data_IF_124496002540
#
_entry.id   IF_124496002540
#
_cell.length_a   1.000
_cell.length_b   1.000
_cell.length_c   1.000
_cell.angle_alpha   90.00
_cell.angle_beta   90.00
_cell.angle_gamma   90.00
#
_symmetry.space_group_name_H-M   'P 1'
#
loop_
_entity.id
_entity.type
_entity.pdbx_description
1 polymer ?
#
# COMPACT_ATOMS: atom_id res chain seq x y z
N UNK A 1 -6.84 -17.16 -16.32
CA UNK A 1 -7.22 -15.31 -16.03
C UNK A 1 -6.25 -15.36 -15.00
N UNK A 2 -5.10 -14.22 -15.01
CA UNK A 2 -4.92 -14.29 -13.39
C UNK A 2 -5.34 -13.34 -12.48
N UNK A 3 -5.89 -14.13 -11.47
CA UNK A 3 -6.49 -13.23 -10.48
C UNK A 3 -5.60 -12.33 -9.73
N UNK A 4 -6.43 -10.72 -9.71
CA UNK A 4 -5.83 -9.28 -9.18
C UNK A 4 -5.17 -9.77 -7.51
N UNK A 5 -5.52 -10.96 -7.27
CA UNK A 5 -4.77 -11.23 -5.35
C UNK A 5 -3.70 -11.68 -5.73
N UNK A 6 -2.99 -12.36 -7.12
CA UNK A 6 -2.19 -13.43 -7.42
C UNK A 6 -1.52 -12.35 -7.83
N UNK A 7 -1.86 -10.99 -8.52
CA UNK A 7 -0.72 -10.23 -8.88
C UNK A 7 -0.14 -9.15 -7.88
N UNK A 8 -0.88 -8.82 -6.95
CA UNK A 8 -1.09 -8.21 -5.49
C UNK A 8 -0.12 -8.86 -4.73
N UNK A 9 -0.49 -10.17 -4.36
CA UNK A 9 0.79 -11.39 -3.95
C UNK A 9 2.14 -11.41 -4.42
N UNK A 10 2.37 -11.24 -5.77
CA UNK A 10 3.21 -11.47 -6.53
C UNK A 10 4.22 -9.96 -6.12
N UNK A 11 3.53 -9.29 -6.31
CA UNK A 11 4.30 -7.22 -6.87
C UNK A 11 4.57 -7.26 -5.50
N UNK A 12 3.87 -7.78 -4.10
CA UNK A 12 4.28 -7.61 -2.78
C UNK A 12 5.72 -8.63 -2.65
N UNK A 13 5.81 -9.52 -2.87
CA UNK A 13 6.67 -10.44 -2.94
C UNK A 13 8.29 -9.83 -3.32
N UNK A 14 7.88 -9.28 -4.70
CA UNK A 14 8.76 -8.63 -5.42
C UNK A 14 9.48 -7.34 -5.14
N UNK A 15 8.38 -6.86 -4.09
CA UNK A 15 8.58 -4.83 -3.99
C UNK A 15 9.72 -5.10 -2.98
N UNK A 16 9.62 -6.20 -2.05
CA UNK A 16 10.40 -5.86 -0.66
C UNK A 16 12.11 -5.90 -1.27
N UNK A 17 12.70 -5.35 -2.11
CA UNK A 17 14.39 -5.34 -2.33
C UNK A 17 14.04 -3.87 -1.91
N UNK A 18 13.07 -2.85 -2.25
CA UNK A 18 13.31 -1.42 -1.60
C UNK A 18 12.92 -1.27 -0.28
N UNK A 19 11.83 -2.28 0.30
CA UNK A 19 11.97 -1.64 1.40
C UNK A 19 13.23 -2.84 2.92
N UNK A 20 14.05 -3.92 1.67
CA UNK A 20 15.09 -3.93 2.77
C UNK A 20 16.48 -3.33 3.29
N UNK A 21 16.41 -1.99 2.42
CA UNK A 21 17.07 -0.80 2.93
C UNK A 21 16.31 -0.28 4.33
N UNK A 22 15.91 -0.92 5.34
CA UNK A 22 16.01 -0.26 6.74
C UNK A 22 16.64 0.75 7.22
N UNK A 23 16.45 1.55 8.23
CA UNK A 23 17.06 2.39 9.36
C UNK A 23 18.43 1.83 9.93
N UNK A 24 18.20 0.56 10.47
CA UNK A 24 19.06 -0.10 10.73
C UNK A 24 20.52 -0.44 10.05
N UNK A 25 20.25 -1.05 8.76
CA UNK A 25 20.89 -1.02 7.90
C UNK A 25 21.82 -0.03 7.01
N UNK A 26 20.95 0.95 7.04
CA UNK A 26 21.91 2.37 6.65
C UNK A 26 22.86 2.93 7.80
N UNK A 27 22.62 2.87 8.85
CA UNK A 27 23.08 3.00 10.27
C UNK A 27 24.35 2.09 10.68
N UNK A 28 24.04 0.78 9.96
CA UNK A 28 25.35 -0.12 9.73
C UNK A 28 26.56 0.42 8.83
N UNK A 29 25.83 0.76 7.78
CA UNK A 29 26.76 0.86 6.58
C UNK A 29 27.37 1.90 6.58
N UNK A 30 26.83 3.29 7.56
CA UNK A 30 27.35 3.91 7.79
C UNK A 30 28.81 4.06 8.99
N UNK A 31 27.90 3.19 9.84
CA UNK A 31 29.02 2.71 10.79
C UNK A 31 30.58 2.10 10.24
N UNK A 32 30.26 1.37 9.26
CA UNK A 32 31.19 0.66 8.66
C UNK A 32 32.58 2.02 8.17
N UNK A 33 31.56 2.83 7.57
CA UNK A 33 32.47 3.73 6.61
C UNK A 33 33.57 4.67 7.77
N UNK A 34 32.83 4.76 9.35
CA UNK A 34 33.54 5.73 10.42
C UNK A 34 34.56 4.36 10.61
N UNK A 35 34.31 3.08 10.62
CA UNK A 35 35.47 2.46 11.05
C UNK A 35 36.61 2.13 9.95
N UNK A 36 36.54 1.93 8.92
CA UNK A 36 37.38 2.67 8.10
C UNK A 36 38.12 3.72 7.98
N UNK A 37 37.57 4.54 8.80
CA UNK A 37 38.10 5.86 8.36
C UNK A 37 37.70 6.69 6.93
N UNK A 38 36.91 6.74 6.36
CA UNK A 38 36.15 7.05 5.43
C UNK A 38 35.53 8.57 5.87
N UNK A 39 35.06 8.33 6.53
CA UNK A 39 33.99 9.45 7.38
C UNK A 39 34.25 9.84 8.38
N UNK A 40 34.31 10.49 9.01
CA UNK A 40 34.47 11.12 10.56
C UNK A 40 33.15 10.95 11.18
N UNK A 41 33.06 10.22 12.08
CA UNK A 41 32.43 9.96 13.17
C UNK A 41 30.60 11.67 13.37
N UNK A 42 31.05 12.28 13.34
CA UNK A 42 30.19 13.46 13.39
C UNK A 42 29.67 13.78 12.18
N UNK A 43 30.34 13.55 10.86
CA UNK A 43 29.51 13.62 9.72
C UNK A 43 28.82 12.60 9.15
N UNK A 44 28.73 11.16 9.49
CA UNK A 44 28.19 10.07 9.73
C UNK A 44 26.65 9.71 10.11
N UNK A 45 26.60 10.36 11.26
CA UNK A 45 25.45 10.33 12.04
C UNK A 45 24.39 11.06 11.15
N UNK A 46 24.77 12.64 10.43
CA UNK A 46 23.99 13.67 10.03
C UNK A 46 23.64 13.04 8.03
N UNK A 47 24.97 12.29 7.82
CA UNK A 47 24.44 11.54 6.04
C UNK A 47 23.17 10.54 6.89
N UNK A 48 23.74 9.85 7.60
CA UNK A 48 22.45 8.37 7.81
C UNK A 48 21.09 9.21 7.79
N UNK A 49 20.97 9.73 8.94
CA UNK A 49 19.58 10.87 8.84
C UNK A 49 19.23 11.25 7.54
N UNK A 50 20.37 12.40 6.57
CA UNK A 50 19.39 12.26 5.70
C UNK A 50 19.39 11.37 4.33
N UNK A 51 19.79 10.04 4.17
CA UNK A 51 19.59 8.97 3.52
C UNK A 51 18.52 8.55 3.93
N UNK A 52 17.94 8.15 5.17
CA UNK A 52 16.37 7.51 6.51
C UNK A 52 15.81 8.52 5.68
N UNK A 53 15.97 10.12 5.78
CA UNK A 53 14.63 11.41 5.38
C UNK A 53 14.26 11.23 4.00
N UNK A 54 15.52 11.31 3.17
CA UNK A 54 14.96 10.94 1.78
C UNK A 54 14.46 9.70 1.15
N UNK A 55 15.30 8.59 1.92
CA UNK A 55 14.24 7.25 1.49
C UNK A 55 12.86 7.50 1.87
N UNK A 56 12.33 7.72 3.13
CA UNK A 56 11.01 8.10 3.11
C UNK A 56 10.50 9.38 2.90
N UNK A 57 10.75 10.44 2.40
CA UNK A 57 9.39 10.90 1.21
C UNK A 57 9.50 10.40 -0.31
N UNK A 58 11.27 10.16 -0.61
CA UNK A 58 10.92 9.58 -2.10
C UNK A 58 9.84 7.98 -2.25
N UNK A 59 10.01 7.43 -1.09
CA UNK A 59 8.88 6.16 -0.36
C UNK A 59 7.31 6.53 -0.63
N UNK A 60 7.18 7.80 -0.18
CA UNK A 60 5.85 8.55 0.15
C UNK A 60 5.24 8.88 -1.12
N UNK A 61 6.29 9.66 -2.37
CA UNK A 61 6.03 9.95 -3.38
C UNK A 61 6.08 9.33 -4.60
N UNK A 62 6.81 7.64 -4.01
CA UNK A 62 6.06 6.30 -4.68
C UNK A 62 5.30 5.93 -4.69
N UNK A 63 4.77 5.91 -3.34
CA UNK A 63 3.53 4.76 -3.16
C UNK A 63 2.37 5.60 -3.80
N UNK A 64 2.87 7.06 -3.51
CA UNK A 64 1.52 8.47 -4.20
C UNK A 64 1.11 7.97 -6.01
N UNK A 65 2.55 7.85 -6.81
CA UNK A 65 2.58 7.84 -8.03
C UNK A 65 2.10 6.49 -8.39
N UNK A 66 2.24 5.64 -7.78
CA UNK A 66 1.65 3.91 -7.48
C UNK A 66 0.01 3.91 -7.57
N UNK A 67 -0.62 4.60 -6.69
CA UNK A 67 -1.42 4.57 -5.82
C UNK A 67 -2.52 5.30 -7.31
N UNK A 68 -2.20 6.54 -7.51
CA UNK A 68 -2.45 7.24 -9.07
C UNK A 68 -2.41 6.85 -10.42
N UNK A 69 -1.88 5.86 -10.88
CA UNK A 69 -1.59 4.73 -11.40
C UNK A 69 -2.34 4.00 -11.89
N UNK A 70 -2.43 3.32 -10.49
CA UNK A 70 -3.18 2.16 -10.31
C UNK A 70 -4.76 2.75 -10.55
N UNK A 71 -5.10 3.53 -10.04
CA UNK A 71 -6.38 4.39 -10.29
C UNK A 71 -7.01 4.58 -11.30
N UNK A 72 -6.09 5.48 -12.04
CA UNK A 72 -6.22 5.61 -13.40
C UNK A 72 -6.60 4.55 -14.45
N UNK A 73 -5.61 3.47 -14.33
CA UNK A 73 -5.97 2.36 -14.97
C UNK A 73 -7.28 1.26 -14.63
N UNK A 74 -7.62 1.73 -13.16
CA UNK A 74 -8.96 1.02 -12.60
C UNK A 74 -10.15 2.22 -13.39
N UNK A 75 -10.02 3.40 -13.54
CA UNK A 75 -10.82 4.36 -13.85
C UNK A 75 -10.97 4.09 -15.12
N UNK A 76 -9.89 3.45 -16.24
CA UNK A 76 -9.97 3.51 -17.70
C UNK A 76 -10.52 1.97 -18.01
N UNK A 77 -10.28 1.25 -17.26
CA UNK A 77 -11.03 -0.16 -17.44
C UNK A 77 -12.90 -0.02 -16.70
N UNK A 78 -13.33 -0.06 -17.42
CA UNK A 78 -14.82 0.20 -16.59
C UNK A 78 -15.34 -0.60 -16.24
N UNK A 79 -14.77 -0.29 -14.74
CA UNK A 79 -15.06 -1.46 -13.80
C UNK A 79 -15.49 -0.72 -12.14
N UNK A 80 -17.07 -0.48 -12.63
CA UNK A 80 -17.81 -0.46 -11.50
C UNK A 80 -17.24 -0.52 -9.78
N UNK A 81 -16.80 0.93 -9.42
CA UNK A 81 -16.44 0.48 -7.64
C UNK A 81 -17.69 -0.48 -6.95
N UNK A 82 -17.05 -0.81 -6.22
CA UNK A 82 -18.03 -1.76 -5.15
C UNK A 82 -19.02 -1.05 -4.63
N UNK A 83 -19.20 0.08 -4.03
CA UNK A 83 -19.67 1.61 -3.04
C UNK A 83 -20.52 1.76 -4.71
N UNK A 84 -20.56 1.87 -6.07
CA UNK A 84 -21.38 2.67 -6.86
C UNK A 84 -22.34 1.64 -7.42
N UNK A 85 -21.87 0.06 -6.93
CA UNK A 85 -23.06 -1.06 -7.56
C UNK A 85 -23.73 -1.04 -6.17
N UNK A 86 -23.66 -0.91 -4.86
CA UNK A 86 -24.39 -0.66 -3.58
C UNK A 86 -25.50 0.14 -3.75
N UNK A 87 -24.88 1.46 -4.37
CA UNK A 87 -25.68 2.73 -4.45
C UNK A 87 -26.42 2.44 -5.45
N UNK A 88 -25.98 2.17 -7.06
CA UNK A 88 -27.04 1.69 -7.77
C UNK A 88 -28.24 0.73 -7.51
N UNK A 89 -27.67 -0.08 -6.64
CA UNK A 89 -28.96 -1.79 -6.49
C UNK A 89 -29.87 -0.76 -4.82
N UNK A 90 -29.24 -0.01 -3.74
CA UNK A 90 -29.70 0.50 -2.98
C UNK A 90 -30.81 1.21 -3.49
N UNK A 91 -30.99 2.29 -4.71
CA UNK A 91 -31.77 3.19 -5.46
C UNK A 91 -32.48 2.49 -6.22
N UNK A 92 -32.18 0.96 -6.94
CA UNK A 92 -33.22 0.34 -7.38
C UNK A 92 -34.16 -0.63 -6.51
N UNK A 93 -33.30 -1.03 -5.54
CA UNK A 93 -34.62 -1.68 -4.27
C UNK A 93 -35.18 -0.47 -3.65
N UNK A 94 -35.34 0.97 -3.90
CA UNK A 94 -36.09 1.73 -3.23
C UNK A 94 -37.14 2.33 -4.40
N UNK A 95 -36.78 2.27 -5.70
CA UNK A 95 -37.40 2.02 -6.59
C UNK A 95 -38.48 1.18 -6.94
N UNK A 96 -37.60 0.07 -6.35
CA UNK A 96 -39.31 -1.13 -6.97
C UNK A 96 -39.96 -1.48 -5.47
N UNK A 97 -39.34 -0.43 -4.60
CA UNK A 97 -40.66 -0.37 -3.24
C UNK A 97 -40.58 -1.48 -2.51
N UNK A 98 -38.97 -1.78 -2.48
CA UNK A 98 -38.84 -3.19 -1.57
C UNK A 98 -37.61 -2.56 -0.32
N UNK A 99 -38.05 -1.21 -0.40
CA UNK A 99 -37.10 -0.65 0.91
C UNK A 99 -37.25 -1.24 2.18
N UNK A 100 -37.98 -2.23 2.63
CA UNK A 100 -38.60 -2.44 3.87
C UNK A 100 -37.99 -3.49 4.78
N UNK A 101 -37.04 -4.29 3.80
CA UNK A 101 -36.29 -5.26 4.75
C UNK A 101 -34.44 -4.68 4.48
N UNK A 102 -34.48 -4.80 5.79
CA UNK A 102 -32.66 -4.25 6.67
C UNK A 102 -32.40 -5.62 5.88
N UNK A 103 -30.77 -5.63 5.81
CA UNK A 103 -30.53 -6.94 5.57
C UNK A 103 -30.08 -6.88 6.81
N UNK A 104 -31.01 -8.01 7.76
CA UNK A 104 -30.48 -9.05 8.81
C UNK A 104 -29.41 -9.32 8.49
N UNK A 105 -27.94 -8.96 9.28
CA UNK A 105 -26.66 -9.63 9.11
C UNK A 105 -26.94 -11.14 9.71
N UNK A 106 -27.36 -12.03 9.28
CA UNK A 106 -27.00 -13.41 10.24
C UNK A 106 -25.58 -13.76 10.10
N UNK A 107 -25.55 -13.42 11.81
CA UNK A 107 -24.43 -13.98 12.07
C UNK A 107 -24.71 -15.46 11.67
N UNK A 108 -23.83 -15.96 11.15
CA UNK A 108 -23.62 -17.34 11.14
C UNK A 108 -22.11 -17.44 11.98
N UNK A 109 -22.59 -17.89 13.30
CA UNK A 109 -21.52 -18.41 14.45
C UNK A 109 -21.34 -19.85 13.65
N UNK A 110 -20.47 -19.86 13.16
CA UNK A 110 -20.00 -21.66 13.26
C UNK A 110 -19.81 -22.00 14.80
N UNK A 111 -20.80 -23.11 15.08
CA UNK A 111 -20.65 -23.62 15.87
C UNK A 111 -19.76 -24.71 15.83
N UNK A 112 -19.10 -25.40 17.03
CA UNK A 112 -18.31 -26.53 17.64
C UNK A 112 -16.71 -26.80 16.56
#
# INVERSE_FOLDING_TARGET
MMDVKEFVDKTINFGFGLAEYSREKIEALVEELVQKGDVAQKDARKLAGDLVSKGEEQRAEFRKLIHDEVTKALDKMDLVRKSDIKDQVAEALREAGLAAAKPEVQSNEPQS
#
